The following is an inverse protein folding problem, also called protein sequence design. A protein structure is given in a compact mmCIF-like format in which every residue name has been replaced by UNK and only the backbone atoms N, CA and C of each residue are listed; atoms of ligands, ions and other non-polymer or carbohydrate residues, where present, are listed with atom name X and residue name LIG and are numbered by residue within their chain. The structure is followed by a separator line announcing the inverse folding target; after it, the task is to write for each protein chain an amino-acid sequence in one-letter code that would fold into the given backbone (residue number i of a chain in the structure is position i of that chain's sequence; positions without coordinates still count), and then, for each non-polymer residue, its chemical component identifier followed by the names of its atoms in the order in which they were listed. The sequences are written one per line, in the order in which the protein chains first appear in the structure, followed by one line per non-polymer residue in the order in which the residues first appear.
data_IF_170599165788
#
_entry.id   IF_170599165788
#
_cell.length_a   1.000
_cell.length_b   1.000
_cell.length_c   1.000
_cell.angle_alpha   90.00
_cell.angle_beta   90.00
_cell.angle_gamma   90.00
#
_symmetry.space_group_name_H-M   'P 1'
#
loop_
_entity.id
_entity.type
_entity.pdbx_description
1 polymer ?
#
# COMPACT_ATOMS: atom_id res chain seq x y z
N UNK A 1 -23.05 -10.67 3.24
CA UNK A 1 -22.26 -11.98 3.89
C UNK A 1 -21.22 -12.15 2.79
N UNK A 2 -19.86 -11.62 2.30
CA UNK A 2 -18.81 -11.99 1.02
C UNK A 2 -18.45 -13.02 1.57
N UNK A 3 -18.17 -13.20 3.37
CA UNK A 3 -17.44 -14.69 3.80
C UNK A 3 -18.03 -15.96 3.75
N UNK A 4 -19.20 -16.30 2.96
CA UNK A 4 -19.63 -17.58 2.98
C UNK A 4 -19.26 -18.53 1.95
N UNK A 5 -18.39 -17.81 0.70
CA UNK A 5 -18.26 -18.44 -0.16
C UNK A 5 -16.28 -17.89 -0.47
N UNK A 6 -16.09 -17.45 0.13
CA UNK A 6 -14.37 -16.69 0.23
C UNK A 6 -13.44 -18.11 0.33
N UNK A 7 -13.07 -18.71 -0.80
CA UNK A 7 -11.85 -19.96 -0.55
C UNK A 7 -10.35 -19.84 -0.77
N UNK A 8 -10.10 -19.01 -1.08
CA UNK A 8 -9.00 -18.04 -1.46
C UNK A 8 -9.02 -16.66 -2.03
N UNK A 9 -8.37 -15.59 -1.54
CA UNK A 9 -8.46 -14.25 -2.50
C UNK A 9 -7.27 -14.84 -3.66
N UNK A 10 -7.64 -14.34 -5.17
CA UNK A 10 -6.87 -14.36 -6.37
C UNK A 10 -5.52 -13.50 -5.82
N UNK A 11 -4.02 -14.20 -6.63
CA UNK A 11 -2.83 -13.57 -6.29
C UNK A 11 -2.55 -13.52 -7.76
N UNK A 12 -1.64 -12.21 -7.81
CA UNK A 12 -0.68 -12.49 -9.32
C UNK A 12 0.68 -13.78 -8.90
N UNK A 13 1.26 -14.64 -9.71
CA UNK A 13 1.84 -15.05 -9.48
C UNK A 13 3.24 -14.06 -9.29
N UNK A 14 4.12 -14.93 -7.85
CA UNK A 14 5.30 -14.07 -7.57
C UNK A 14 6.50 -13.49 -8.21
N UNK A 15 7.02 -12.72 -8.52
CA UNK A 15 7.55 -12.44 -9.39
C UNK A 15 9.05 -11.30 -8.19
N UNK A 16 10.30 -11.70 -8.24
CA UNK A 16 11.43 -11.02 -7.65
C UNK A 16 11.38 -9.33 -8.09
N UNK A 17 10.98 -9.36 -9.15
CA UNK A 17 11.35 -7.94 -10.00
C UNK A 17 10.67 -6.74 -9.22
N UNK A 18 9.53 -7.05 -8.43
CA UNK A 18 8.62 -6.54 -7.61
C UNK A 18 9.01 -6.37 -6.06
N UNK A 19 10.45 -7.00 -6.05
CA UNK A 19 10.97 -6.86 -4.60
C UNK A 19 11.78 -5.80 -4.60
N UNK A 20 11.77 -4.77 -4.09
CA UNK A 20 12.39 -3.53 -4.62
C UNK A 20 13.41 -2.96 -2.96
N UNK A 21 14.61 -2.26 -3.46
CA UNK A 21 15.17 -1.83 -2.04
C UNK A 21 14.76 -0.13 -2.14
N UNK A 22 14.61 0.19 -1.04
CA UNK A 22 14.06 1.83 -0.81
C UNK A 22 14.87 2.56 -0.01
N UNK A 23 15.36 3.94 -0.07
CA UNK A 23 16.01 5.02 0.91
C UNK A 23 14.70 5.52 1.48
N UNK A 24 14.77 5.23 2.58
CA UNK A 24 14.00 6.21 3.86
C UNK A 24 14.43 7.48 3.91
N UNK A 25 13.59 8.15 3.34
CA UNK A 25 13.42 9.57 4.18
C UNK A 25 12.33 10.14 5.19
N UNK A 26 13.29 10.44 6.68
CA UNK A 26 12.46 10.49 7.53
C UNK A 26 11.94 11.63 7.36
N UNK A 27 10.44 11.75 7.90
CA UNK A 27 9.74 13.09 7.95
C UNK A 27 10.28 13.95 9.21
N UNK A 28 9.78 15.14 8.91
CA UNK A 28 9.87 16.47 10.06
C UNK A 28 8.99 15.95 11.30
N UNK A 29 9.68 16.51 12.60
CA UNK A 29 8.80 15.87 14.05
C UNK A 29 7.53 16.58 13.62
N UNK A 30 6.64 15.68 14.02
CA UNK A 30 4.85 15.61 13.97
C UNK A 30 4.66 16.15 12.58
N UNK A 31 5.33 15.18 11.90
CA UNK A 31 4.92 16.01 10.27
C UNK A 31 3.20 14.67 10.32
N UNK A 32 2.04 15.62 9.95
CA UNK A 32 0.68 15.02 9.42
C UNK A 32 0.57 14.96 7.79
N UNK A 33 0.05 14.36 7.48
CA UNK A 33 -0.76 14.33 6.00
C UNK A 33 -2.12 13.93 6.28
N UNK A 34 -2.59 14.91 5.20
CA UNK A 34 -4.40 14.66 5.31
C UNK A 34 -5.08 13.18 4.41
N UNK A 35 -5.34 12.25 4.76
CA UNK A 35 -6.34 11.17 4.05
C UNK A 35 -7.39 10.94 4.71
N UNK A 36 -7.60 10.39 3.24
CA UNK A 36 -9.51 10.23 3.47
C UNK A 36 -9.61 8.38 3.62
N UNK A 37 -10.99 8.33 4.12
CA UNK A 37 -11.07 6.74 4.26
C UNK A 37 -12.32 6.84 3.30
N UNK A 38 -12.58 5.20 3.41
CA UNK A 38 -13.97 5.20 2.12
C UNK A 38 -15.40 5.63 2.40
N UNK A 39 -15.69 6.33 3.70
CA UNK A 39 -17.22 7.06 3.72
C UNK A 39 -16.32 8.57 3.77
N UNK A 40 -15.14 8.99 3.15
CA UNK A 40 -14.89 10.49 2.99
C UNK A 40 -14.61 10.84 3.79
N UNK A 41 -14.70 10.75 5.13
CA UNK A 41 -14.05 11.16 5.87
C UNK A 41 -12.37 11.70 5.68
N UNK A 42 -12.17 13.13 6.32
CA UNK A 42 -10.76 13.37 6.09
C UNK A 42 -10.56 13.34 7.63
N UNK A 43 -9.24 12.74 7.86
CA UNK A 43 -8.24 12.60 8.98
C UNK A 43 -6.79 13.26 8.74
N UNK A 44 -6.43 13.68 9.65
CA UNK A 44 -4.92 14.14 9.76
C UNK A 44 -4.45 13.00 10.60
N UNK A 45 -3.16 12.52 9.48
CA UNK A 45 -2.34 11.04 9.79
C UNK A 45 -0.82 11.28 10.06
N UNK A 46 -0.39 10.75 11.41
CA UNK A 46 1.12 11.17 11.48
C UNK A 46 1.52 10.14 10.34
N UNK A 47 3.10 11.01 10.00
CA UNK A 47 4.09 10.09 8.76
C UNK A 47 5.17 9.75 9.30
N UNK A 48 6.26 8.77 9.49
CA UNK A 48 7.06 8.35 9.34
C UNK A 48 7.96 9.15 8.37
N UNK A 49 7.51 9.17 7.04
CA UNK A 49 8.55 9.78 6.16
C UNK A 49 7.92 9.38 4.82
N UNK A 50 8.85 8.97 4.07
CA UNK A 50 9.15 8.76 2.96
C UNK A 50 9.76 7.65 1.92
N UNK A 51 9.45 6.74 1.82
CA UNK A 51 10.15 5.77 0.67
C UNK A 51 10.60 5.69 -0.75
N UNK A 52 11.59 6.33 -1.18
CA UNK A 52 11.90 6.40 -2.40
C UNK A 52 12.51 5.37 -3.08
N UNK A 53 12.60 4.66 -4.63
CA UNK A 53 12.85 3.62 -4.70
C UNK A 53 12.56 3.39 -6.26
N UNK A 54 13.35 2.50 -7.20
CA UNK A 54 13.04 2.37 -8.60
C UNK A 54 12.28 1.39 -8.93
N UNK A 55 11.33 0.87 -9.19
CA UNK A 55 10.52 0.05 -9.77
C UNK A 55 10.23 0.28 -11.64
N UNK A 56 10.69 -0.97 -12.43
CA UNK A 56 10.59 -0.85 -13.93
C UNK A 56 11.15 0.24 -14.43
N UNK A 57 11.96 0.94 -13.76
CA UNK A 57 13.41 1.99 -13.98
C UNK A 57 12.15 3.34 -14.23
N UNK A 58 11.32 3.25 -13.26
CA UNK A 58 10.49 4.86 -12.82
C UNK A 58 11.02 4.73 -11.59
N UNK A 59 11.01 6.55 -10.90
CA UNK A 59 11.37 6.58 -9.60
C UNK A 59 9.94 7.01 -9.00
N UNK A 60 9.91 6.00 -7.51
CA UNK A 60 8.88 6.05 -7.28
C UNK A 60 9.01 6.49 -5.73
N UNK A 61 7.45 6.98 -4.87
CA UNK A 61 7.96 7.33 -3.73
C UNK A 61 6.24 7.00 -3.26
N UNK A 62 6.87 6.51 -2.02
CA UNK A 62 5.49 6.17 -1.03
C UNK A 62 5.58 6.97 0.29
N UNK A 63 4.54 7.21 1.04
CA UNK A 63 4.22 7.64 2.32
C UNK A 63 4.26 6.60 2.90
N UNK A 64 5.61 6.54 4.19
CA UNK A 64 5.79 5.46 5.33
C UNK A 64 4.98 6.08 6.59
N UNK A 65 4.10 4.96 6.82
CA UNK A 65 3.06 5.54 8.19
C UNK A 65 3.61 4.11 9.03
N UNK A 66 3.41 4.61 9.97
CA UNK A 66 3.26 3.59 11.63
C UNK A 66 2.65 2.18 11.63
N UNK A 67 3.78 1.27 11.39
CA UNK A 67 2.95 0.01 11.19
C UNK A 67 3.21 -0.87 12.46
N UNK A 68 3.80 -0.09 13.35
CA UNK A 68 4.60 -0.84 14.76
C UNK A 68 5.77 -0.44 14.97
N UNK A 69 6.29 -1.30 15.44
CA UNK A 69 7.72 -0.99 16.22
C UNK A 69 8.62 -0.95 14.90
N UNK A 70 8.71 -2.34 14.33
CA UNK A 70 9.78 -3.14 13.47
C UNK A 70 9.06 -3.13 12.18
N UNK A 71 7.82 -2.44 11.50
CA UNK A 71 7.66 -2.12 10.06
C UNK A 71 7.12 -1.01 9.91
N UNK A 72 6.97 -0.21 8.57
CA UNK A 72 6.10 0.53 8.32
C UNK A 72 4.60 0.16 7.74
N UNK A 73 3.62 1.00 7.58
CA UNK A 73 2.41 1.01 7.24
C UNK A 73 2.23 1.23 5.59
N UNK A 74 2.29 1.00 4.58
CA UNK A 74 1.93 1.57 3.36
C UNK A 74 0.35 1.71 2.43
N UNK A 75 0.02 2.03 2.25
CA UNK A 75 -0.72 2.25 1.71
C UNK A 75 -0.84 2.99 0.54
N UNK A 76 -0.98 2.31 -1.15
CA UNK A 76 -0.77 3.25 -1.81
C UNK A 76 -2.17 2.25 -3.38
N UNK A 77 -1.94 3.24 -4.69
CA UNK A 77 -3.03 3.14 -5.69
C UNK A 77 -1.58 2.56 -6.82
N UNK A 78 -1.74 2.06 -7.86
CA UNK A 78 -1.28 2.25 -8.96
C UNK A 78 -2.38 1.60 -10.67
N UNK A 79 -1.27 1.73 -11.52
CA UNK A 79 -2.59 1.56 -12.83
C UNK A 79 -3.50 -0.12 -12.33
N UNK A 80 -3.52 -0.66 -11.91
CA UNK A 80 -3.98 -1.96 -11.95
C UNK A 80 -5.09 -1.76 -10.88
N UNK A 81 -5.01 -0.29 -10.01
CA UNK A 81 -6.59 -0.25 -9.42
C UNK A 81 -7.71 -0.32 -9.65
N UNK A 82 -8.67 -0.60 -9.22
CA UNK A 82 -9.92 -0.32 -10.11
C UNK A 82 -10.10 -1.33 -11.19
N UNK A 83 -9.00 -2.15 -11.81
CA UNK A 83 -8.82 -3.11 -13.28
C UNK A 83 -8.67 -4.25 -12.38
N UNK A 84 -7.66 -4.57 -12.03
CA UNK A 84 -7.01 -6.32 -11.71
C UNK A 84 -6.81 -6.12 -10.55
N UNK A 85 -7.20 -5.06 -9.57
CA UNK A 85 -6.93 -5.27 -8.14
C UNK A 85 -7.86 -4.05 -7.46
N UNK A 86 -7.93 -4.34 -6.27
CA UNK A 86 -9.37 -3.65 -5.68
C UNK A 86 -9.23 -1.86 -5.71
N UNK A 87 -10.25 -1.82 -6.26
CA UNK A 87 -10.46 -0.15 -6.48
C UNK A 87 -10.12 0.92 -5.00
N UNK A 88 -10.11 0.73 -4.14
CA UNK A 88 -9.60 1.54 -2.95
C UNK A 88 -8.37 1.54 -2.79
N UNK A 89 -7.61 0.63 -3.61
CA UNK A 89 -6.03 0.73 -3.43
C UNK A 89 -5.85 -0.65 -2.51
N UNK A 90 -4.16 -0.55 -1.54
CA UNK A 90 -3.83 -1.95 -1.35
C UNK A 90 -2.74 -1.60 -0.14
N UNK A 91 -2.59 -2.27 0.74
CA UNK A 91 -2.26 -2.44 2.04
C UNK A 91 -1.22 -3.10 1.68
N UNK A 92 0.19 -2.88 2.05
CA UNK A 92 1.34 -3.51 2.89
C UNK A 92 2.59 -2.68 3.87
N UNK A 93 2.90 -4.06 4.27
CA UNK A 93 4.03 -3.32 5.50
C UNK A 93 5.38 -4.35 4.37
N UNK A 94 6.57 -2.90 5.39
CA UNK A 94 7.31 -3.58 5.03
C UNK A 94 8.30 -3.76 6.34
N UNK A 95 9.73 -3.62 6.49
CA UNK A 95 10.43 -3.48 7.30
C UNK A 95 10.89 -2.05 7.78
N UNK A 96 11.28 -1.85 8.99
CA UNK A 96 12.11 -0.41 9.46
C UNK A 96 13.17 -0.48 8.49
N UNK A 97 13.50 0.13 8.28
CA UNK A 97 14.92 0.83 7.19
C UNK A 97 16.33 0.02 8.06
N UNK A 98 17.56 -0.21 7.64
CA UNK A 98 18.53 -0.94 8.35
C UNK A 98 19.44 0.27 8.81
N UNK A 99 20.38 0.55 9.39
CA UNK A 99 21.31 1.41 10.10
C UNK A 99 21.88 2.29 8.86
N UNK A 100 21.94 1.94 7.24
CA UNK A 100 22.00 2.79 6.48
C UNK A 100 21.07 3.55 5.68
N UNK A 101 19.54 3.77 6.59
CA UNK A 101 18.22 4.06 5.71
C UNK A 101 17.61 3.42 4.87
N UNK A 102 18.13 2.06 4.63
CA UNK A 102 17.63 1.16 3.32
C UNK A 102 16.68 0.34 3.97
N UNK A 103 15.55 0.07 3.20
CA UNK A 103 14.54 -1.16 3.89
C UNK A 103 13.95 -1.80 2.38
N UNK A 104 13.52 -3.26 2.00
CA UNK A 104 12.65 -3.47 1.42
C UNK A 104 11.46 -3.65 1.34
N UNK A 105 11.06 -3.03 -0.21
CA UNK A 105 9.28 -3.34 -0.23
C UNK A 105 9.23 -5.09 -0.80
N UNK A 106 8.28 -5.14 -0.68
CA UNK A 106 7.85 -6.75 -1.33
C UNK A 106 6.98 -6.70 -1.47
N UNK A 107 6.40 -5.90 -3.13
CA UNK A 107 5.19 -5.81 -3.55
C UNK A 107 4.03 -7.44 -3.66
N UNK A 108 4.82 -8.42 -3.84
CA UNK A 108 4.22 -10.05 -3.76
C UNK A 108 3.28 -10.10 -2.69
N UNK A 109 3.61 -8.83 -1.49
CA UNK A 109 2.86 -9.33 -0.27
C UNK A 109 1.72 -8.52 -0.08
N UNK A 110 1.17 -7.12 -0.96
CA UNK A 110 0.22 -6.29 -1.29
C UNK A 110 -0.87 -7.36 -1.37
N UNK A 111 -1.66 -6.46 -0.25
CA UNK A 111 -3.01 -7.25 -0.24
C UNK A 111 -4.16 -5.92 0.14
N UNK A 112 -5.50 -6.42 -0.15
CA UNK A 112 -6.51 -5.83 -0.47
C UNK A 112 -7.01 -5.20 1.24
N UNK A 113 -7.34 -4.17 1.58
CA UNK A 113 -7.79 -3.53 2.67
C UNK A 113 -9.24 -4.46 2.93
N UNK A 114 -9.48 -4.65 4.36
CA UNK A 114 -10.69 -4.88 5.07
C UNK A 114 -11.90 -4.86 4.33
N UNK A 115 -12.11 -3.03 3.80
CA UNK A 115 -13.30 -2.54 3.12
C UNK A 115 -12.83 -3.62 1.41
N UNK A 116 -12.46 -4.03 1.25
CA UNK A 116 -12.89 -4.70 0.29
C UNK A 116 -13.72 -6.12 0.06
N UNK A 117 -13.95 -6.54 1.44
CA UNK A 117 -14.79 -7.90 1.66
C UNK A 117 -16.07 -7.38 2.53
N UNK A 118 -16.00 -5.67 3.20
CA UNK A 118 -17.27 -5.15 3.82
C UNK A 118 -17.82 -3.88 3.58
N UNK A 119 -18.54 -3.25 3.68
CA UNK A 119 -18.62 -1.94 3.64
C UNK A 119 -18.71 -1.33 4.97
N UNK A 120 -18.81 -1.74 5.98
CA UNK A 120 -18.86 -1.56 7.41
C UNK A 120 -17.29 -1.00 8.17
N UNK A 121 -16.37 -1.43 6.98
CA UNK A 121 -14.88 -0.94 7.19
C UNK A 121 -14.75 0.71 7.01
N UNK A 122 -13.37 1.06 7.49
CA UNK A 122 -13.53 2.60 7.43
C UNK A 122 -12.21 2.73 7.31
N UNK A 123 -11.33 1.99 5.91
CA UNK A 123 -9.84 2.07 6.14
C UNK A 123 -9.65 3.40 4.95
N UNK A 124 -8.59 3.43 5.38
CA UNK A 124 -7.73 4.83 4.61
C UNK A 124 -7.76 4.71 2.98
N UNK A 125 -7.72 5.71 2.41
CA UNK A 125 -7.61 5.60 1.16
C UNK A 125 -6.22 6.20 0.86
N UNK A 126 -5.66 5.48 -0.59
CA UNK A 126 -4.28 6.47 -0.79
C UNK A 126 -4.61 7.46 -1.03
N UNK A 127 -3.15 8.40 -1.25
CA UNK A 127 -3.40 9.89 -1.68
C UNK A 127 -2.90 9.47 -3.34
N UNK A 128 -2.57 11.23 -3.74
CA UNK A 128 -2.72 10.92 -4.80
C UNK A 128 -1.25 10.82 -5.37
N UNK A 129 -0.40 11.62 -4.34
CA UNK A 129 0.95 11.03 -4.23
C UNK A 129 1.53 9.82 -3.93
N UNK A 130 0.67 8.81 -3.47
CA UNK A 130 0.79 7.45 -3.50
C UNK A 130 0.62 6.58 -4.48
N UNK A 131 -0.16 7.45 -5.64
CA UNK A 131 0.24 6.81 -6.98
C UNK A 131 1.37 5.87 -7.50
N UNK A 132 1.50 4.93 -7.98
CA UNK A 132 2.80 4.75 -8.54
C UNK A 132 2.46 4.48 -10.00
N UNK A 133 2.80 4.97 -11.02
CA UNK A 133 2.94 5.13 -12.18
C UNK A 133 2.98 4.63 -13.09
N UNK A 134 2.59 3.52 -12.67
CA UNK A 134 2.66 2.00 -13.22
C UNK A 134 1.91 0.92 -12.69
N UNK A 135 1.90 -0.30 -13.89
CA UNK A 135 0.55 -1.08 -13.40
C UNK A 135 1.72 -2.04 -12.84
N UNK A 136 1.12 -2.26 -11.51
CA UNK A 136 2.03 -2.93 -10.31
C UNK A 136 0.62 -4.66 -10.33
N UNK A 137 1.44 -6.10 -11.35
CA UNK A 137 1.09 -7.19 -11.47
C UNK A 137 1.57 -8.18 -10.13
N UNK A 138 1.49 -7.53 -9.11
CA UNK A 138 1.90 -8.35 -8.43
C UNK A 138 1.13 -8.19 -6.60
N UNK A 139 1.18 -9.25 -5.79
CA UNK A 139 0.17 -9.23 -4.69
C UNK A 139 -1.38 -9.58 -4.85
N UNK A 140 -2.43 -9.18 -4.00
CA UNK A 140 -3.54 -9.70 -4.12
C UNK A 140 -4.18 -8.86 -5.56
N UNK A 141 -4.99 -9.51 -6.37
CA UNK A 141 -5.92 -9.22 -7.02
C UNK A 141 -7.41 -8.62 -6.62
N UNK A 142 -8.64 -7.96 -7.46
CA UNK A 142 -10.09 -7.42 -7.25
C UNK A 142 -10.17 -9.17 -6.56
N UNK A 143 -11.35 -8.81 -5.51
CA UNK A 143 -12.29 -10.43 -5.33
C UNK A 143 -13.77 -9.38 -5.87
N UNK A 144 -14.07 -10.13 -6.90
CA UNK A 144 -15.28 -10.08 -7.18
C UNK A 144 -15.57 -8.34 -7.57
N UNK A 145 -16.91 -8.31 -7.77
CA UNK A 145 -17.68 -7.21 -7.91
C UNK A 145 -18.06 -6.50 -6.34
N UNK A 146 -17.73 -5.72 -5.88
CA UNK A 146 -17.74 -4.91 -4.92
C UNK A 146 -18.13 -3.49 -4.90
#
# INVERSE_FOLDING_TARGET
PARIRLRAIPHFPTDASYRVRATFVPAAAEETVMMRNVLGMELDVEVMGTLQFQLQGKQCTLTALDGGPDEFFLIFSDNTTGDTTYGGGRYLYCPRPDDKGQTIIDFNKAYNPPCAFTDFATCLLPRAEDNLPLALEAGEKSFGDH
#
